data_IF_497982833472
#
_entry.id   IF_497982833472
#
_cell.length_a   1.000
_cell.length_b   1.000
_cell.length_c   1.000
_cell.angle_alpha   90.00
_cell.angle_beta   90.00
_cell.angle_gamma   90.00
#
_symmetry.space_group_name_H-M   'P 1'
#
loop_
_entity.id
_entity.type
_entity.pdbx_description
1 polymer ?
#
# COMPACT_ATOMS: atom_id res chain seq x y z
N UNK A 1 11.23 -9.19 -31.49
CA UNK A 1 10.09 -9.31 -30.86
C UNK A 1 10.71 -7.86 -29.93
N UNK A 2 10.94 -6.68 -29.71
CA UNK A 2 11.47 -5.26 -28.85
C UNK A 2 10.78 -5.79 -27.37
N UNK A 3 10.60 -6.13 -26.58
CA UNK A 3 9.88 -6.15 -25.01
C UNK A 3 11.00 -4.56 -24.85
N UNK A 4 10.14 -3.72 -24.71
CA UNK A 4 9.99 -2.07 -24.19
C UNK A 4 9.84 -2.78 -22.76
N UNK A 5 10.77 -2.52 -22.01
CA UNK A 5 10.43 -2.53 -20.52
C UNK A 5 10.67 -0.90 -20.32
N UNK A 6 9.63 -0.22 -20.48
CA UNK A 6 8.79 0.95 -19.66
C UNK A 6 9.17 1.03 -18.01
N UNK A 7 9.10 2.14 -17.61
CA UNK A 7 9.31 2.22 -16.47
C UNK A 7 8.44 1.63 -15.70
N UNK A 8 8.77 0.86 -14.45
CA UNK A 8 8.08 -0.82 -14.16
C UNK A 8 7.22 0.34 -12.94
N UNK A 9 5.97 0.71 -13.44
CA UNK A 9 4.97 0.80 -12.80
C UNK A 9 3.49 0.15 -13.55
N UNK A 10 3.39 -1.50 -12.87
CA UNK A 10 2.50 -1.99 -13.65
C UNK A 10 1.04 -1.84 -12.93
N UNK A 11 0.01 -1.17 -13.42
CA UNK A 11 -1.18 -1.00 -12.87
C UNK A 11 -1.74 -2.07 -13.60
N UNK A 12 -2.35 -3.00 -12.47
CA UNK A 12 -2.91 -4.28 -13.24
C UNK A 12 -4.44 -3.92 -13.15
N UNK A 13 -5.15 -3.27 -14.50
CA UNK A 13 -6.55 -3.41 -14.82
C UNK A 13 -6.47 -4.24 -15.77
N UNK A 14 -5.90 -5.44 -15.80
CA UNK A 14 -5.37 -6.53 -16.29
C UNK A 14 -6.66 -7.63 -16.03
N UNK A 15 -8.04 -7.80 -16.43
CA UNK A 15 -8.73 -8.68 -16.67
C UNK A 15 -8.37 -10.20 -17.09
N UNK A 16 -6.99 -10.17 -17.69
CA UNK A 16 -6.30 -11.50 -17.93
C UNK A 16 -5.76 -12.60 -17.16
N UNK A 17 -5.92 -13.69 -16.84
CA UNK A 17 -5.49 -14.53 -16.25
C UNK A 17 -3.86 -15.03 -16.46
N UNK A 18 -3.87 -15.31 -18.03
CA UNK A 18 -2.86 -15.84 -18.27
C UNK A 18 -1.59 -14.52 -18.12
N UNK A 19 -2.02 -13.10 -18.22
CA UNK A 19 -0.78 -12.11 -17.65
C UNK A 19 -0.57 -12.32 -16.35
N UNK A 20 -1.22 -12.70 -15.27
CA UNK A 20 -1.15 -12.88 -13.82
C UNK A 20 0.03 -14.33 -13.78
N UNK A 21 -0.74 -15.10 -13.91
CA UNK A 21 0.33 -16.02 -14.36
C UNK A 21 1.76 -15.73 -14.08
N UNK A 22 2.36 -15.19 -15.77
CA UNK A 22 3.55 -14.37 -16.43
C UNK A 22 4.13 -14.03 -14.93
N UNK A 23 3.20 -12.46 -14.60
CA UNK A 23 3.77 -11.97 -13.25
C UNK A 23 3.44 -12.65 -12.42
N UNK A 24 3.01 -13.61 -11.80
CA UNK A 24 3.89 -14.41 -10.53
C UNK A 24 5.05 -15.21 -10.24
N UNK A 25 5.32 -16.15 -11.87
CA UNK A 25 6.32 -16.72 -12.22
C UNK A 25 7.36 -15.34 -12.71
N UNK A 26 7.30 -14.36 -12.41
CA UNK A 26 8.35 -13.30 -12.57
C UNK A 26 8.70 -13.00 -11.25
N UNK A 27 7.88 -12.18 -10.67
CA UNK A 27 7.64 -12.20 -9.55
C UNK A 27 7.97 -12.60 -8.29
N UNK A 28 7.64 -13.71 -7.95
CA UNK A 28 7.51 -14.46 -6.90
C UNK A 28 9.03 -16.01 -7.30
N UNK A 29 10.01 -16.30 -6.87
CA UNK A 29 11.15 -17.02 -6.73
C UNK A 29 11.25 -17.80 -5.86
N UNK A 30 12.39 -18.77 -6.13
CA UNK A 30 12.89 -19.61 -4.67
C UNK A 30 13.40 -18.86 -4.02
N UNK A 31 14.04 -17.50 -3.87
CA UNK A 31 14.49 -16.11 -2.57
C UNK A 31 13.46 -15.91 -2.18
N UNK A 32 12.21 -15.40 -2.73
CA UNK A 32 10.89 -14.42 -1.87
C UNK A 32 10.12 -15.55 -1.76
N UNK A 33 9.49 -16.89 -2.03
CA UNK A 33 8.34 -17.84 -2.34
C UNK A 33 7.90 -17.40 -0.81
N UNK A 34 8.58 -17.57 0.30
CA UNK A 34 8.34 -17.82 1.65
C UNK A 34 7.55 -15.97 2.04
N UNK A 35 7.83 -14.75 1.59
CA UNK A 35 7.83 -13.85 1.81
C UNK A 35 7.65 -12.81 0.76
N UNK A 36 5.85 -13.29 0.05
CA UNK A 36 5.58 -12.97 -0.93
C UNK A 36 3.74 -12.70 -1.24
N UNK A 37 3.88 -11.92 0.30
CA UNK A 37 2.69 -11.65 0.77
C UNK A 37 1.87 -10.49 -0.47
N UNK A 38 2.92 -9.38 0.09
CA UNK A 38 2.42 -8.41 -0.87
C UNK A 38 2.92 -8.77 -2.36
N UNK A 39 3.37 -8.85 -3.13
CA UNK A 39 3.20 -9.89 -4.64
C UNK A 39 2.34 -10.33 -4.69
N UNK A 40 1.80 -11.51 -4.09
CA UNK A 40 0.52 -11.94 -3.78
C UNK A 40 -0.79 -11.29 -4.21
N UNK A 41 -0.74 -10.29 -3.28
CA UNK A 41 -2.20 -9.24 -3.12
C UNK A 41 -1.74 -8.31 -4.50
N UNK A 42 -0.77 -7.87 -4.52
CA UNK A 42 -0.72 -7.37 -5.91
C UNK A 42 -1.23 -7.89 -7.08
N UNK A 43 -0.78 -9.25 -7.59
CA UNK A 43 -0.95 -9.73 -8.68
C UNK A 43 -2.62 -10.38 -8.28
N UNK A 44 -2.85 -10.68 -7.50
CA UNK A 44 -4.78 -10.80 -7.33
C UNK A 44 -5.86 -10.11 -7.17
N UNK A 45 -5.38 -8.69 -6.28
CA UNK A 45 -6.24 -7.96 -6.61
C UNK A 45 -6.90 -7.26 -7.45
N UNK A 46 -8.17 -6.68 -7.62
CA UNK A 46 -8.90 -6.60 -8.95
C UNK A 46 -9.92 -5.55 -8.89
N UNK A 47 -9.04 -4.50 -7.73
CA UNK A 47 -10.14 -3.39 -7.32
C UNK A 47 -8.96 -2.20 -7.63
N UNK A 48 -8.41 -1.46 -6.41
CA UNK A 48 -8.04 -0.50 -6.33
C UNK A 48 -6.59 -0.90 -6.61
N UNK A 49 -5.97 -0.03 -7.88
CA UNK A 49 -4.59 -0.06 -8.54
C UNK A 49 -4.07 0.36 -7.43
N UNK A 50 -2.58 -0.60 -7.02
CA UNK A 50 -1.89 -0.67 -6.33
C UNK A 50 -0.73 0.12 -7.43
N UNK A 51 -0.51 1.37 -6.96
CA UNK A 51 0.58 2.44 -7.58
C UNK A 51 2.17 2.33 -6.70
N UNK A 52 3.21 1.27 -6.90
CA UNK A 52 4.24 1.21 -6.07
C UNK A 52 5.22 0.50 -7.18
N UNK A 53 6.51 0.91 -7.16
CA UNK A 53 7.49 0.16 -7.49
C UNK A 53 7.71 -1.55 -7.09
N UNK A 54 7.63 -2.72 -7.78
CA UNK A 54 7.11 -3.96 -7.36
C UNK A 54 8.77 -4.31 -6.39
N UNK A 55 9.65 -4.08 -6.56
CA UNK A 55 11.01 -4.29 -6.03
C UNK A 55 10.76 -3.49 -4.70
N UNK A 56 10.27 -3.12 -4.46
CA UNK A 56 9.83 -2.25 -2.87
C UNK A 56 9.08 -3.66 -1.97
N UNK A 57 8.30 -4.35 -2.68
CA UNK A 57 7.33 -5.29 -1.85
C UNK A 57 8.31 -6.05 -1.12
N UNK A 58 9.36 -6.69 -1.57
CA UNK A 58 10.76 -7.36 -1.06
C UNK A 58 11.14 -6.98 0.51
N UNK A 59 11.33 -5.35 0.17
CA UNK A 59 11.85 -4.48 1.76
C UNK A 59 10.56 -4.31 2.07
N UNK A 60 9.71 -4.19 2.02
CA UNK A 60 8.56 -4.04 2.74
C UNK A 60 8.15 -4.90 3.60
N UNK A 61 8.54 -6.73 3.11
CA UNK A 61 8.07 -7.78 3.53
C UNK A 61 9.47 -8.12 4.44
N UNK A 62 10.62 -7.70 4.00
CA UNK A 62 12.17 -7.57 5.11
C UNK A 62 11.26 -6.57 6.47
N UNK A 63 11.03 -5.79 6.08
CA UNK A 63 11.23 -4.84 7.35
C UNK A 63 9.85 -4.52 7.88
N UNK A 64 9.03 -4.67 7.25
CA UNK A 64 7.61 -4.48 7.85
C UNK A 64 6.85 -6.26 8.12
N UNK A 65 7.21 -7.11 8.01
CA UNK A 65 7.04 -8.03 8.65
C UNK A 65 6.76 -8.00 10.23
N UNK A 66 7.53 -7.50 11.03
CA UNK A 66 8.14 -7.33 12.50
C UNK A 66 6.13 -6.68 12.88
N UNK A 67 5.44 -6.31 12.08
CA UNK A 67 4.40 -5.27 12.80
C UNK A 67 3.07 -5.97 12.27
N UNK A 68 3.20 -7.48 11.40
CA UNK A 68 1.96 -7.82 10.98
C UNK A 68 1.21 -8.57 12.27
N UNK A 69 0.10 -8.80 12.91
CA UNK A 69 -0.45 -9.40 13.24
C UNK A 69 -0.47 -8.35 14.36
N UNK A 70 -0.19 -7.03 14.39
CA UNK A 70 -0.15 -6.23 15.79
C UNK A 70 -1.39 -5.30 15.62
N UNK A 71 -1.71 -4.59 16.27
CA UNK A 71 -2.55 -3.01 16.84
C UNK A 71 -1.58 -2.50 16.10
N UNK A 72 -1.99 -1.81 14.67
CA UNK A 72 -1.23 -0.34 14.42
C UNK A 72 -1.97 0.71 13.99
N UNK A 73 -0.94 2.35 13.67
CA UNK A 73 -1.86 2.93 13.60
C UNK A 73 -0.72 3.41 12.16
N UNK A 74 -1.47 3.27 11.07
CA UNK A 74 -0.73 3.83 9.73
C UNK A 74 -1.07 5.08 8.82
N UNK A 75 0.39 5.77 8.94
CA UNK A 75 0.50 6.84 8.21
C UNK A 75 0.61 6.67 6.29
N UNK A 76 -0.38 6.97 5.61
CA UNK A 76 0.56 6.53 4.30
C UNK A 76 0.06 8.83 3.74
N UNK A 77 1.24 8.60 3.42
CA UNK A 77 1.34 10.33 2.56
C UNK A 77 1.36 9.71 0.91
N UNK A 78 0.16 10.49 0.48
CA UNK A 78 -0.04 9.90 -1.24
C UNK A 78 -0.56 8.61 -1.70
N UNK A 79 -1.87 9.04 -1.28
CA UNK A 79 -3.22 7.77 -0.89
C UNK A 79 -3.48 8.07 -2.90
N UNK A 80 -3.56 8.66 -4.36
CA UNK A 80 -3.24 8.19 -5.08
C UNK A 80 -4.50 7.64 -5.69
N UNK A 81 -4.33 6.71 -5.66
CA UNK A 81 -5.41 5.57 -6.51
C UNK A 81 -6.12 4.49 -5.21
N UNK A 82 -6.00 4.38 -4.18
CA UNK A 82 -6.85 3.79 -2.99
C UNK A 82 -5.55 2.61 -2.68
N UNK A 83 -5.38 1.87 -3.87
CA UNK A 83 -4.71 0.55 -3.98
C UNK A 83 -3.70 0.05 -2.47
N UNK A 84 -2.85 0.44 -2.22
CA UNK A 84 -2.18 0.75 -1.24
C UNK A 84 -2.46 0.80 0.37
N UNK A 85 -3.43 1.05 0.26
CA UNK A 85 -4.21 1.59 1.52
C UNK A 85 -5.18 0.55 2.02
N UNK A 86 -5.72 -0.52 1.18
CA UNK A 86 -6.24 -1.62 1.32
C UNK A 86 -5.44 -2.94 1.21
N UNK A 87 -4.18 -3.03 0.28
CA UNK A 87 -3.25 -3.63 0.63
C UNK A 87 -2.44 -4.07 1.95
N UNK A 88 -2.33 -2.53 2.60
CA UNK A 88 -1.53 -2.57 4.17
C UNK A 88 -2.79 -2.48 5.06
N UNK A 89 -4.07 -3.00 4.85
CA UNK A 89 -4.82 -3.43 5.45
C UNK A 89 -4.90 -4.84 5.85
N UNK A 90 -5.05 -5.19 4.86
CA UNK A 90 -4.71 -6.66 4.66
C UNK A 90 -3.42 -7.41 4.99
N UNK A 91 -2.37 -6.76 4.41
CA UNK A 91 -1.20 -6.80 4.71
C UNK A 91 -0.82 -7.72 6.44
N UNK A 92 -1.14 -5.59 7.14
CA UNK A 92 -0.82 -6.06 8.35
C UNK A 92 -1.94 -6.82 9.47
N UNK A 93 -3.24 -6.78 8.98
CA UNK A 93 -4.28 -7.60 10.06
C UNK A 93 -4.64 -8.62 9.99
N UNK A 94 -3.75 -9.65 9.69
CA UNK A 94 -3.09 -11.21 10.07
C UNK A 94 -3.99 -11.19 11.59
N UNK A 95 -4.05 -12.73 11.89
CA UNK A 95 -4.16 -12.91 13.72
C UNK A 95 -5.36 -12.05 14.27
N UNK A 96 -6.72 -11.21 13.67
CA UNK A 96 -6.98 -10.30 13.77
C UNK A 96 -6.58 -9.10 14.72
N UNK A 97 -5.75 -8.50 14.04
CA UNK A 97 -4.73 -7.30 14.18
C UNK A 97 -5.97 -6.14 13.80
N UNK A 98 -6.39 -5.53 15.25
CA UNK A 98 -6.73 -3.94 14.12
C UNK A 98 -6.11 -3.08 14.20
N UNK A 99 -6.20 -2.49 12.72
CA UNK A 99 -5.01 -1.85 11.77
C UNK A 99 -5.83 -0.43 11.26
N UNK A 100 -5.31 0.45 11.47
CA UNK A 100 -5.96 1.73 11.14
C UNK A 100 -5.40 2.76 10.04
N UNK A 101 -5.96 3.03 9.06
CA UNK A 101 -5.07 3.97 8.19
C UNK A 101 -4.86 4.67 8.22
N UNK A 102 -4.45 6.01 8.48
CA UNK A 102 -4.90 7.42 7.91
C UNK A 102 -3.73 7.33 6.56
N UNK A 103 -4.42 8.45 5.83
CA UNK A 103 -4.37 8.73 4.34
C UNK A 103 -4.18 10.29 4.36
N UNK A 104 -2.91 10.68 3.71
CA UNK A 104 -3.32 11.96 3.34
C UNK A 104 -2.94 12.05 2.02
N UNK A 105 -3.66 13.12 1.40
CA UNK A 105 -3.98 13.84 -0.18
C UNK A 105 -4.12 14.90 -0.85
N UNK A 106 -3.74 15.42 -0.88
CA UNK A 106 -4.65 16.91 -1.81
C UNK A 106 -5.34 16.77 -2.18
N UNK A 107 -5.86 15.58 -3.16
CA UNK A 107 -7.25 15.18 -3.91
C UNK A 107 -8.61 14.73 -3.55
N UNK A 108 -9.37 15.92 -3.03
CA UNK A 108 -10.60 15.42 -2.60
C UNK A 108 -11.08 13.94 -2.60
N UNK A 109 -11.05 13.88 -4.13
CA UNK A 109 -11.17 12.22 -4.97
C UNK A 109 -10.66 11.18 -4.11
N UNK A 110 -9.78 11.42 -2.79
CA UNK A 110 -9.41 10.23 -2.58
C UNK A 110 -10.09 10.12 -1.21
N UNK A 111 -10.87 10.61 -0.70
CA UNK A 111 -11.98 10.64 0.14
C UNK A 111 -12.87 9.64 0.17
N UNK A 112 -13.18 8.61 -1.03
CA UNK A 112 -13.86 7.75 -1.50
C UNK A 112 -13.25 6.43 -1.30
N UNK A 113 -12.16 6.61 -0.93
CA UNK A 113 -11.78 5.43 -0.30
C UNK A 113 -11.67 5.35 1.09
N UNK A 114 -12.03 6.02 2.42
CA UNK A 114 -12.51 5.78 3.60
C UNK A 114 -13.09 4.69 3.63
N UNK A 115 -13.20 4.03 5.25
CA UNK A 115 -13.78 2.96 5.25
C UNK A 115 -14.00 2.66 7.18
N UNK A 116 -14.21 1.93 7.64
CA UNK A 116 -14.17 2.22 9.15
C UNK A 116 -12.91 2.15 9.47
N UNK A 117 -12.04 1.43 9.36
CA UNK A 117 -10.50 1.82 9.57
C UNK A 117 -9.08 2.13 8.75
N UNK A 118 -10.12 3.04 7.78
CA UNK A 118 -8.99 3.75 6.79
C UNK A 118 -9.99 4.89 6.61
N UNK A 119 -9.12 6.46 7.13
CA UNK A 119 -9.61 7.58 7.46
C UNK A 119 -8.48 8.35 6.44
N UNK A 120 -8.68 9.55 5.65
CA UNK A 120 -8.36 10.40 4.56
C UNK A 120 -8.11 11.85 5.42
N UNK A 121 -7.31 12.62 5.44
CA UNK A 121 -7.40 14.14 5.67
C UNK A 121 -6.48 14.94 4.05
N UNK A 122 -7.49 15.86 2.97
CA UNK A 122 -7.52 16.60 3.19
C UNK A 122 -6.25 17.51 3.06
N UNK A 123 -5.46 17.75 2.42
CA UNK A 123 -4.16 18.71 2.41
C UNK A 123 -2.64 17.86 2.21
N UNK A 124 -1.94 19.23 2.33
CA UNK A 124 -0.72 19.06 2.01
C UNK A 124 0.57 18.59 3.33
N UNK A 125 1.30 17.77 2.58
CA UNK A 125 2.53 17.26 3.33
C UNK A 125 3.48 18.34 3.44
N UNK A 126 3.17 19.53 2.71
CA UNK A 126 4.26 20.53 2.53
C UNK A 126 3.45 21.74 3.97
N UNK A 127 2.56 21.16 4.47
CA UNK A 127 1.96 22.00 5.29
C UNK A 127 1.99 21.67 6.42
N UNK A 128 2.65 22.26 7.14
CA UNK A 128 3.42 22.00 8.41
C UNK A 128 2.21 22.09 9.54
N UNK A 129 1.62 22.83 9.93
CA UNK A 129 0.51 23.29 10.78
C UNK A 129 -0.51 22.03 10.41
N UNK A 130 -1.28 21.85 9.09
CA UNK A 130 -2.16 21.05 8.62
C UNK A 130 -1.59 19.67 9.39
N UNK A 131 -0.45 19.14 9.15
CA UNK A 131 0.44 17.99 9.74
C UNK A 131 0.20 17.86 10.99
N UNK A 132 0.43 19.38 12.19
CA UNK A 132 0.49 19.26 13.76
C UNK A 132 -1.24 18.87 13.71
N UNK A 133 -1.94 19.24 13.46
CA UNK A 133 -3.67 19.28 13.28
C UNK A 133 -3.88 17.78 12.97
N UNK A 134 -3.86 16.91 12.14
CA UNK A 134 -3.84 16.11 12.05
C UNK A 134 -2.66 14.47 12.81
N UNK A 135 -1.57 15.53 13.21
CA UNK A 135 -0.84 14.56 14.51
C UNK A 135 -1.87 14.19 15.78
N UNK A 136 -2.31 15.43 15.80
CA UNK A 136 -3.08 15.89 17.57
C UNK A 136 -4.30 14.79 17.53
N UNK A 137 -4.88 14.74 16.15
CA UNK A 137 -6.00 13.87 16.55
C UNK A 137 -5.97 12.37 16.56
N UNK A 138 -4.50 11.99 16.97
CA UNK A 138 -4.48 11.15 17.67
C UNK A 138 -3.43 10.20 18.36
N UNK A 139 -3.20 9.77 19.52
CA UNK A 139 -2.28 10.18 20.67
C UNK A 139 -1.31 8.41 20.48
N UNK A 140 -1.40 7.46 20.29
CA UNK A 140 -0.98 6.63 20.09
C UNK A 140 -0.26 6.28 19.02
N UNK A 141 0.69 6.90 18.34
CA UNK A 141 1.30 6.42 16.89
C UNK A 141 2.23 5.53 16.92
N UNK A 142 1.63 4.38 16.60
CA UNK A 142 3.28 3.22 16.12
C UNK A 142 3.36 3.22 14.54
N UNK A 143 4.37 4.07 14.03
CA UNK A 143 4.72 4.89 12.61
C UNK A 143 5.47 4.00 11.67
N UNK A 144 4.58 3.41 11.12
CA UNK A 144 5.06 3.47 10.00
C UNK A 144 4.93 3.88 8.78
N UNK A 145 5.63 4.74 8.57
CA UNK A 145 5.23 6.46 7.66
C UNK A 145 5.60 5.73 6.07
N UNK A 146 4.77 6.01 5.44
CA UNK A 146 5.17 4.94 3.94
C UNK A 146 4.55 6.21 2.47
N UNK A 147 5.66 7.25 2.22
CA UNK A 147 5.49 7.83 1.29
C UNK A 147 5.61 7.17 0.07
N UNK A 148 4.05 7.36 -1.09
CA UNK A 148 4.36 7.25 -1.66
C UNK A 148 5.43 7.40 -2.99
N UNK A 149 6.36 6.93 -3.40
CA UNK A 149 7.46 7.21 -4.25
C UNK A 149 6.46 7.50 -5.89
N UNK A 150 5.62 8.29 -6.07
CA UNK A 150 4.74 8.60 -6.98
C UNK A 150 6.27 9.08 -8.63
#
# INVERSE_FOLDING_TARGET
MKLKVEKKTISIRDDNDNNREVLRDILINDENKEKSDLHKYFIENREEAVYKHLSYFDVYERYFSRFRGKDINLLEIGVGYGGSLKMWKNYFSINGANVNIYGIDKKEKCKRFEDDNIKIYIGSQNDRDFLREVKKKYQNWTYLLMMAVI
#
